data_IF_652491127939
#
_entry.id   IF_652491127939
#
_cell.length_a   1.000
_cell.length_b   1.000
_cell.length_c   1.000
_cell.angle_alpha   90.00
_cell.angle_beta   90.00
_cell.angle_gamma   90.00
#
_symmetry.space_group_name_H-M   'P 1'
#
loop_
_entity.id
_entity.type
_entity.pdbx_description
1 polymer ?
#
# COMPACT_ATOMS: atom_id res chain seq x y z
N UNK A 1 38.65 -49.57 5.70
CA UNK A 1 38.43 -48.79 5.90
C UNK A 1 37.89 -47.97 5.51
N UNK A 2 37.58 -48.05 5.43
CA UNK A 2 37.48 -47.01 4.92
C UNK A 2 36.88 -46.70 5.22
N UNK A 3 36.16 -46.10 5.13
CA UNK A 3 36.00 -45.11 5.12
C UNK A 3 35.56 -44.34 5.15
N UNK A 4 35.71 -44.36 5.29
CA UNK A 4 34.54 -44.05 5.28
C UNK A 4 33.58 -43.42 5.11
N UNK A 5 33.94 -43.38 5.13
CA UNK A 5 33.62 -43.12 5.11
C UNK A 5 32.95 -41.88 4.88
N UNK A 6 33.05 -42.02 4.78
CA UNK A 6 32.42 -41.19 4.47
C UNK A 6 31.70 -40.27 4.71
N UNK A 7 31.39 -40.45 4.72
CA UNK A 7 31.15 -39.24 4.90
C UNK A 7 30.64 -38.49 4.77
N UNK A 8 30.31 -38.52 4.81
CA UNK A 8 30.17 -38.41 4.55
C UNK A 8 29.18 -37.13 4.71
N UNK A 9 29.33 -37.62 4.59
CA UNK A 9 29.02 -36.42 4.65
C UNK A 9 27.89 -35.67 4.66
N UNK A 10 27.98 -35.78 4.95
CA UNK A 10 27.70 -35.01 4.94
C UNK A 10 26.99 -34.48 4.77
N UNK A 11 26.67 -34.44 4.88
CA UNK A 11 26.35 -32.95 4.58
C UNK A 11 25.96 -32.88 4.58
N UNK A 12 25.52 -32.39 4.64
CA UNK A 12 25.28 -32.18 4.96
C UNK A 12 24.71 -31.15 4.89
N UNK A 13 24.63 -31.30 5.01
CA UNK A 13 24.15 -30.86 5.03
C UNK A 13 23.35 -29.86 4.81
N UNK A 14 23.51 -29.63 4.95
CA UNK A 14 23.24 -29.07 4.74
C UNK A 14 22.82 -28.22 4.61
N UNK A 15 22.14 -28.27 4.40
CA UNK A 15 22.23 -27.63 4.34
C UNK A 15 21.19 -26.48 4.78
N UNK A 16 21.03 -26.64 4.57
CA UNK A 16 20.42 -25.86 4.86
C UNK A 16 20.24 -25.07 5.24
N UNK A 17 20.48 -25.22 5.02
CA UNK A 17 19.91 -24.25 5.13
C UNK A 17 20.07 -23.51 4.44
N UNK A 18 19.96 -23.64 4.84
CA UNK A 18 19.92 -22.70 4.42
C UNK A 18 18.81 -22.07 3.92
N UNK A 19 18.26 -22.31 3.79
CA UNK A 19 17.55 -21.62 3.13
C UNK A 19 16.55 -20.61 4.44
N UNK A 20 16.58 -20.78 5.35
CA UNK A 20 16.03 -20.14 6.58
C UNK A 20 16.00 -18.78 6.18
N UNK A 21 16.97 -18.41 6.19
CA UNK A 21 17.05 -17.02 6.01
C UNK A 21 16.10 -16.30 5.27
N UNK A 22 15.97 -16.56 4.14
CA UNK A 22 15.24 -15.97 2.96
C UNK A 22 14.00 -15.96 3.71
N UNK A 23 13.10 -16.47 4.60
CA UNK A 23 11.67 -16.23 5.13
C UNK A 23 11.43 -14.73 5.38
N UNK A 24 12.67 -14.61 6.23
CA UNK A 24 12.92 -13.00 7.14
C UNK A 24 12.62 -12.08 6.07
N UNK A 25 13.10 -12.40 5.02
CA UNK A 25 12.73 -11.26 3.80
C UNK A 25 11.56 -10.82 3.13
N UNK A 26 10.52 -11.46 3.89
CA UNK A 26 9.26 -11.31 3.23
C UNK A 26 8.82 -9.93 3.95
N UNK A 27 8.92 -9.43 2.94
CA UNK A 27 8.22 -7.88 3.26
C UNK A 27 6.32 -7.86 2.93
N UNK A 28 5.95 -6.34 3.58
CA UNK A 28 4.81 -6.87 3.82
C UNK A 28 4.32 -6.37 2.39
N UNK A 29 3.48 -6.39 1.50
CA UNK A 29 3.03 -6.10 0.46
C UNK A 29 2.22 -5.00 0.39
N UNK A 30 2.07 -3.96 -0.34
CA UNK A 30 1.32 -2.66 -0.79
C UNK A 30 -0.20 -3.52 -0.87
N UNK A 31 -1.40 -3.06 0.28
CA UNK A 31 -2.74 -3.57 0.32
C UNK A 31 -2.90 -2.33 -1.26
N UNK A 32 -3.78 -3.45 -1.93
CA UNK A 32 -4.68 -2.94 -3.17
C UNK A 32 -6.25 -3.38 -2.66
N UNK A 33 -7.15 -2.31 -3.25
CA UNK A 33 -8.10 -2.29 -2.89
C UNK A 33 -9.03 -1.59 -3.93
N UNK A 34 -9.63 -2.74 -4.81
CA UNK A 34 -10.92 -1.72 -5.42
C UNK A 34 -12.04 -0.98 -5.20
N UNK A 35 -11.83 0.69 -5.28
CA UNK A 35 -12.98 1.09 -4.48
C UNK A 35 -13.62 1.96 -5.65
N UNK A 36 -14.78 3.03 -5.38
CA UNK A 36 -15.50 3.92 -6.16
C UNK A 36 -14.77 4.89 -6.03
N UNK A 37 -14.39 5.92 -6.46
CA UNK A 37 -13.85 7.49 -6.59
C UNK A 37 -14.74 8.26 -7.94
N UNK A 38 -14.50 9.73 -7.29
CA UNK A 38 -14.67 10.24 -8.11
C UNK A 38 -14.07 11.65 -7.86
N UNK A 39 -14.14 12.90 -8.75
CA UNK A 39 -13.51 13.79 -8.68
C UNK A 39 -14.87 14.83 -9.14
N UNK A 40 -15.14 15.83 -7.67
CA UNK A 40 -15.80 16.95 -7.53
C UNK A 40 -17.47 16.07 -7.90
N UNK A 41 -18.16 16.81 -8.33
CA UNK A 41 -19.66 16.12 -8.73
C UNK A 41 -19.73 15.14 -10.20
N UNK A 42 -18.25 14.64 -10.13
CA UNK A 42 -18.61 13.73 -11.30
C UNK A 42 -18.87 12.33 -11.33
N UNK A 43 -19.47 11.45 -12.24
CA UNK A 43 -19.38 10.50 -12.06
C UNK A 43 -18.55 9.59 -10.81
N UNK A 44 -18.97 8.65 -10.72
CA UNK A 44 -18.39 7.47 -10.00
C UNK A 44 -17.64 6.77 -10.91
N UNK A 45 -16.57 6.43 -10.41
CA UNK A 45 -15.39 5.33 -11.16
C UNK A 45 -14.81 4.30 -10.43
N UNK A 46 -14.53 3.62 -11.05
CA UNK A 46 -13.80 2.63 -10.85
C UNK A 46 -12.45 2.80 -10.41
N UNK A 47 -11.96 2.59 -9.10
CA UNK A 47 -10.63 3.66 -8.60
C UNK A 47 -9.97 2.40 -7.40
N UNK A 48 -8.77 2.43 -7.52
CA UNK A 48 -7.68 1.46 -6.81
C UNK A 48 -6.86 2.03 -6.20
N UNK A 49 -7.23 1.54 -4.85
CA UNK A 49 -6.57 2.24 -3.54
C UNK A 49 -5.27 1.42 -3.19
N UNK A 50 -4.55 1.91 -2.87
CA UNK A 50 -3.03 1.24 -2.47
C UNK A 50 -2.49 2.19 -1.44
N UNK A 51 -2.16 1.26 -0.38
CA UNK A 51 -1.47 1.87 0.66
C UNK A 51 0.18 1.28 1.01
N UNK A 52 0.84 1.62 1.03
CA UNK A 52 2.21 1.09 1.47
C UNK A 52 2.56 2.12 2.31
N UNK A 53 3.22 2.20 3.68
CA UNK A 53 2.60 1.39 4.48
C UNK A 53 1.36 2.20 4.85
N UNK A 54 0.59 1.19 5.16
CA UNK A 54 -1.32 1.54 5.71
C UNK A 54 -0.87 2.56 6.63
N UNK A 55 -1.78 3.48 6.65
CA UNK A 55 -2.09 4.72 7.66
C UNK A 55 -0.55 5.81 7.06
N UNK A 56 -0.06 5.48 6.84
CA UNK A 56 0.95 6.23 6.49
C UNK A 56 1.08 7.63 4.70
N UNK A 57 0.56 6.81 3.77
CA UNK A 57 0.66 6.69 2.36
C UNK A 57 -0.02 5.89 1.77
N UNK A 58 -0.82 6.50 0.72
CA UNK A 58 -1.58 5.64 -0.32
C UNK A 58 -2.06 6.89 -1.15
N UNK A 59 -2.32 6.05 -1.90
CA UNK A 59 -3.15 6.70 -3.65
C UNK A 59 -4.01 6.15 -4.03
N UNK A 60 -4.85 6.86 -4.87
CA UNK A 60 -5.88 6.49 -5.49
C UNK A 60 -5.67 6.84 -6.96
N UNK A 61 -6.07 5.56 -7.57
CA UNK A 61 -5.14 5.82 -9.30
C UNK A 61 -7.28 5.54 -9.91
N UNK A 62 -7.79 6.79 -10.83
CA UNK A 62 -8.76 6.74 -12.09
C UNK A 62 -8.59 7.58 -12.75
N UNK A 63 -9.17 7.21 -13.60
CA UNK A 63 -9.64 8.26 -14.92
C UNK A 63 -8.33 8.79 -14.99
N UNK A 64 -7.04 8.14 -15.34
CA UNK A 64 -5.68 9.23 -15.46
C UNK A 64 -5.19 10.23 -14.01
N UNK A 65 -6.00 9.97 -13.25
CA UNK A 65 -5.51 10.64 -12.08
C UNK A 65 -5.07 9.97 -11.13
N UNK A 66 -3.96 10.38 -10.77
CA UNK A 66 -3.22 9.64 -9.54
C UNK A 66 -3.26 10.42 -8.38
N UNK A 67 -3.58 10.15 -7.28
CA UNK A 67 -3.65 11.23 -6.20
C UNK A 67 -2.96 10.39 -5.10
N UNK A 68 -1.87 11.16 -4.92
CA UNK A 68 -1.12 10.51 -3.88
C UNK A 68 -1.44 11.46 -2.24
N UNK A 69 -1.24 10.68 -1.39
CA UNK A 69 -1.53 11.05 -0.09
C UNK A 69 -0.45 11.02 1.50
N UNK A 70 -0.46 11.42 2.18
CA UNK A 70 0.78 11.48 3.21
C UNK A 70 0.32 11.84 4.49
N UNK A 71 0.94 10.85 5.35
CA UNK A 71 0.18 11.04 6.97
C UNK A 71 1.43 10.70 7.85
N UNK A 72 1.96 12.02 8.33
CA UNK A 72 2.83 12.38 9.05
C UNK A 72 3.21 11.79 10.58
N UNK A 73 1.79 11.27 11.04
CA UNK A 73 1.73 10.68 12.27
C UNK A 73 0.86 11.92 13.14
N UNK A 74 0.97 13.42 13.19
CA UNK A 74 1.06 14.67 13.99
C UNK A 74 -0.81 14.94 13.50
N UNK A 75 -1.21 13.75 12.36
CA UNK A 75 -2.75 14.91 12.47
C UNK A 75 -3.21 15.46 11.14
N UNK A 76 -1.41 15.81 10.24
CA UNK A 76 -1.14 16.70 9.24
C UNK A 76 -1.49 15.80 7.78
N UNK A 77 -2.28 15.84 6.76
CA UNK A 77 -2.09 15.31 5.66
C UNK A 77 -1.90 16.17 4.77
N UNK A 78 -1.38 15.27 3.46
CA UNK A 78 -1.14 16.37 2.10
C UNK A 78 -1.24 15.45 1.48
N UNK A 79 -1.75 15.99 0.08
CA UNK A 79 -2.19 15.39 -1.19
C UNK A 79 -1.72 15.77 -2.15
N UNK A 80 -1.19 15.45 -2.98
CA UNK A 80 -0.85 15.68 -4.33
C UNK A 80 -1.57 14.94 -5.62
N UNK A 81 -1.99 15.85 -6.67
CA UNK A 81 -2.10 15.08 -7.85
C UNK A 81 -1.28 14.91 -8.80
N UNK A 82 -0.61 13.56 -9.52
CA UNK A 82 -0.74 13.57 -10.87
C UNK A 82 1.19 14.18 -10.78
N UNK A 83 1.57 13.64 -9.96
CA UNK A 83 2.97 14.35 -9.51
C UNK A 83 4.01 15.40 -9.80
N UNK A 84 2.57 16.37 -10.47
CA UNK A 84 2.62 17.62 -10.70
C UNK A 84 2.66 19.02 -9.99
N UNK A 85 1.65 18.60 -9.22
CA UNK A 85 1.08 19.27 -8.89
C UNK A 85 2.12 19.27 -7.31
N UNK A 86 2.09 20.56 -6.38
CA UNK A 86 2.73 20.96 -5.01
C UNK A 86 2.02 20.39 -4.20
N UNK A 87 2.63 19.42 -2.90
CA UNK A 87 1.61 18.74 -1.86
C UNK A 87 0.55 20.01 -1.38
N UNK A 88 -0.25 19.42 -1.02
CA UNK A 88 -0.69 20.62 -0.26
C UNK A 88 -1.57 20.19 0.42
N UNK A 89 -2.22 20.44 1.76
CA UNK A 89 -2.60 20.11 3.20
C UNK A 89 -3.92 19.99 3.23
N UNK A 90 -4.41 18.73 3.36
CA UNK A 90 -6.17 18.31 3.58
C UNK A 90 -6.65 17.74 4.67
N UNK A 91 -7.77 17.65 4.85
CA UNK A 91 -8.52 16.93 5.74
C UNK A 91 -9.34 15.93 5.07
N UNK A 92 -9.52 14.65 5.74
CA UNK A 92 -10.45 13.96 5.38
C UNK A 92 -11.67 14.09 6.34
N UNK A 93 -12.83 14.25 5.08
CA UNK A 93 -14.31 14.20 5.61
C UNK A 93 -15.37 13.05 5.12
N UNK A 94 -15.98 13.00 6.12
CA UNK A 94 -17.06 12.13 5.57
C UNK A 94 -18.35 13.00 4.92
N UNK A 95 -19.05 12.64 3.00
CA UNK A 95 -20.06 12.76 2.68
C UNK A 95 -21.00 12.77 3.43
N UNK A 96 -22.36 13.30 3.10
CA UNK A 96 -23.52 12.56 2.94
C UNK A 96 -24.13 11.29 2.81
N UNK A 97 -23.15 11.04 1.92
CA UNK A 97 -23.34 10.02 0.89
C UNK A 97 -22.94 8.87 1.59
N UNK A 98 -21.98 8.95 2.10
CA UNK A 98 -20.72 7.92 3.30
C UNK A 98 -19.70 7.61 2.28
N UNK A 99 -19.08 8.28 1.89
CA UNK A 99 -18.26 8.81 1.10
C UNK A 99 -16.62 9.58 1.80
N UNK A 100 -15.87 8.79 1.72
CA UNK A 100 -14.98 10.03 2.16
C UNK A 100 -13.85 10.82 0.91
N UNK A 101 -13.74 11.94 1.72
CA UNK A 101 -13.10 12.83 0.98
C UNK A 101 -12.29 14.00 1.56
N UNK A 102 -11.52 13.67 0.73
CA UNK A 102 -10.07 14.53 0.77
C UNK A 102 -10.35 16.41 -0.33
N UNK A 103 -10.57 17.17 -0.32
CA UNK A 103 -11.27 18.44 -1.11
C UNK A 103 -12.04 17.82 -1.61
N UNK A 104 -11.64 17.67 -3.04
CA UNK A 104 -12.21 17.32 -4.18
C UNK A 104 -12.35 16.20 -5.08
N UNK A 105 -11.42 15.38 -4.16
CA UNK A 105 -11.67 13.72 -4.55
C UNK A 105 -12.17 13.15 -3.18
N UNK A 106 -13.20 12.43 -3.81
CA UNK A 106 -14.07 11.44 -2.89
C UNK A 106 -14.00 9.96 -3.30
N UNK A 107 -14.13 9.11 -1.89
CA UNK A 107 -13.68 7.85 -2.43
C UNK A 107 -14.54 6.72 -1.14
N UNK A 108 -15.27 5.82 -1.78
CA UNK A 108 -16.50 4.89 -1.12
C UNK A 108 -15.92 3.44 -1.83
N UNK A 109 -16.64 2.72 -0.42
CA UNK A 109 -16.18 1.18 -0.62
C UNK A 109 -15.63 0.96 0.53
N UNK A 110 -14.58 -0.27 0.94
CA UNK A 110 -14.00 -0.94 1.49
C UNK A 110 -12.97 -0.10 1.87
N UNK A 111 -12.32 1.08 1.81
CA UNK A 111 -11.69 1.36 2.34
C UNK A 111 -10.76 1.18 3.40
N UNK A 112 -9.29 0.26 3.81
CA UNK A 112 -8.77 0.59 4.71
C UNK A 112 -7.79 1.72 5.28
N UNK A 113 -8.73 2.41 5.74
CA UNK A 113 -8.01 3.51 6.48
C UNK A 113 -7.93 3.60 7.91
N UNK A 114 -7.02 2.50 8.53
CA UNK A 114 -6.46 2.67 10.10
C UNK A 114 -5.89 3.97 10.33
#
# INVERSE_FOLDING_TARGET
>A
MIQSIGFTLRLITPLLLIAPGCIRCVQAEPLAVDVECRWSHEAWEPCRFVADPVGSRWNLGFNRHRIQFEHDGTGLMRMRINHRSAWSQVQASWSEEGALCWGEVCARGDLPMD
#
